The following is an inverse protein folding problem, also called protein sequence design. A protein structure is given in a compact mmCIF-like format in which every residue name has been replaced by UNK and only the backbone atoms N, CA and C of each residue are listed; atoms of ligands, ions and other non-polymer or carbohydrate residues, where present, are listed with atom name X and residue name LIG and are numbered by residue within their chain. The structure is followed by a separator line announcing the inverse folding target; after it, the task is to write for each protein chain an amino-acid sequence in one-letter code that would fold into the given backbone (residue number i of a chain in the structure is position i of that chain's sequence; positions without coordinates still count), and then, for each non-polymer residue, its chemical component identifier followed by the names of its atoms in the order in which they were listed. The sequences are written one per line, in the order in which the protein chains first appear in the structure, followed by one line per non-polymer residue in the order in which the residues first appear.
data_IF_476939115522
#
_entry.id   IF_476939115522
#
_cell.length_a   1.000
_cell.length_b   1.000
_cell.length_c   1.000
_cell.angle_alpha   90.00
_cell.angle_beta   90.00
_cell.angle_gamma   90.00
#
_symmetry.space_group_name_H-M   'P 1'
#
loop_
_entity.id
_entity.type
_entity.pdbx_description
1 polymer ?
#
# COMPACT_ATOMS: atom_id res chain seq x y z
N UNK A 1 -39.44 -61.19 -56.29
CA UNK A 1 -40.21 -60.07 -56.80
C UNK A 1 -40.31 -58.88 -56.06
N UNK A 2 -39.41 -57.76 -56.80
CA UNK A 2 -39.58 -56.95 -57.71
C UNK A 2 -40.34 -55.34 -57.08
N UNK A 3 -39.31 -54.45 -56.94
CA UNK A 3 -39.31 -53.14 -56.66
C UNK A 3 -40.45 -52.02 -57.59
N UNK A 4 -41.48 -51.61 -57.17
CA UNK A 4 -41.14 -50.21 -57.43
C UNK A 4 -41.88 -49.34 -56.55
N UNK A 5 -42.26 -47.46 -56.41
CA UNK A 5 -41.27 -46.80 -56.19
C UNK A 5 -41.64 -45.76 -55.74
N UNK A 6 -40.77 -44.89 -55.19
CA UNK A 6 -41.13 -43.36 -55.38
C UNK A 6 -42.61 -42.74 -54.20
N UNK A 7 -42.60 -41.45 -53.49
CA UNK A 7 -41.82 -40.19 -53.36
C UNK A 7 -42.10 -39.80 -52.50
N UNK A 8 -41.11 -38.81 -52.15
CA UNK A 8 -40.97 -37.51 -51.08
C UNK A 8 -42.02 -36.88 -50.67
N UNK A 9 -42.09 -36.85 -48.77
CA UNK A 9 -42.59 -35.01 -49.03
C UNK A 9 -43.15 -34.55 -47.50
N UNK A 10 -43.10 -34.03 -46.62
CA UNK A 10 -44.16 -33.21 -45.64
C UNK A 10 -44.07 -33.28 -44.85
N UNK A 11 -43.21 -33.10 -43.51
CA UNK A 11 -43.24 -32.38 -41.91
C UNK A 11 -44.86 -32.89 -41.60
N UNK A 12 -44.48 -33.40 -40.54
CA UNK A 12 -45.95 -33.58 -39.17
C UNK A 12 -45.27 -32.50 -38.31
N UNK A 13 -45.85 -31.44 -37.71
CA UNK A 13 -45.65 -30.39 -37.04
C UNK A 13 -46.08 -31.07 -35.45
N UNK A 14 -45.43 -31.56 -34.42
CA UNK A 14 -45.62 -31.77 -33.78
C UNK A 14 -45.25 -30.91 -32.19
N UNK A 15 -46.01 -30.10 -31.70
CA UNK A 15 -45.80 -29.08 -30.48
C UNK A 15 -45.36 -29.71 -29.38
N UNK A 16 -44.14 -29.59 -28.92
CA UNK A 16 -44.15 -30.02 -27.70
C UNK A 16 -43.32 -28.95 -27.02
N UNK A 17 -43.58 -27.87 -25.98
CA UNK A 17 -43.18 -26.74 -25.50
C UNK A 17 -41.91 -27.86 -24.66
N UNK A 18 -40.75 -27.44 -24.70
CA UNK A 18 -39.55 -27.31 -23.61
C UNK A 18 -38.63 -26.10 -23.55
N UNK A 19 -39.32 -25.58 -22.16
CA UNK A 19 -38.73 -25.06 -21.34
C UNK A 19 -37.62 -24.78 -21.21
N UNK A 20 -37.03 -23.75 -22.37
CA UNK A 20 -35.43 -23.65 -22.33
C UNK A 20 -34.87 -22.78 -21.12
N UNK A 21 -34.94 -23.34 -20.25
CA UNK A 21 -34.19 -22.45 -19.03
C UNK A 21 -32.86 -22.36 -19.19
N UNK A 22 -32.41 -20.58 -20.10
CA UNK A 22 -30.97 -20.51 -20.26
C UNK A 22 -30.67 -19.95 -18.60
N UNK A 23 -30.03 -20.59 -18.15
CA UNK A 23 -29.12 -20.46 -16.57
C UNK A 23 -28.25 -19.66 -17.42
N UNK A 24 -28.26 -18.16 -17.58
CA UNK A 24 -27.34 -17.15 -17.21
C UNK A 24 -25.94 -17.11 -16.49
N UNK A 25 -25.25 -18.01 -16.75
CA UNK A 25 -23.80 -18.34 -15.34
C UNK A 25 -23.32 -16.35 -15.58
N UNK A 26 -24.28 -16.27 -14.31
CA UNK A 26 -23.77 -15.11 -14.10
C UNK A 26 -22.33 -14.80 -13.39
N UNK A 27 -21.40 -14.74 -14.73
CA UNK A 27 -19.78 -14.55 -14.06
C UNK A 27 -19.98 -13.46 -13.15
N UNK A 28 -19.32 -14.31 -11.56
CA UNK A 28 -19.39 -13.35 -10.29
C UNK A 28 -18.10 -12.33 -10.75
N UNK A 29 -18.61 -11.46 -9.88
CA UNK A 29 -17.15 -10.27 -10.43
C UNK A 29 -16.42 -10.61 -9.61
N UNK A 30 -15.08 -10.69 -10.08
CA UNK A 30 -13.77 -10.54 -9.14
C UNK A 30 -13.70 -10.33 -8.12
N UNK A 31 -13.76 -11.04 -7.10
CA UNK A 31 -13.81 -10.82 -5.29
C UNK A 31 -13.11 -9.90 -5.15
N UNK A 32 -13.83 -9.17 -4.29
CA UNK A 32 -13.49 -8.23 -3.15
C UNK A 32 -13.08 -8.92 -2.35
N UNK A 33 -11.59 -8.64 -2.26
CA UNK A 33 -9.88 -9.00 -1.83
C UNK A 33 -10.39 -10.08 -0.22
N UNK A 34 -10.10 -10.91 -0.06
CA UNK A 34 -10.09 -11.50 1.37
C UNK A 34 -9.99 -10.79 2.53
N UNK A 35 -10.64 -10.70 3.49
CA UNK A 35 -10.29 -9.76 4.70
C UNK A 35 -9.19 -10.26 5.16
N UNK A 36 -8.97 -11.47 5.40
CA UNK A 36 -8.10 -12.10 6.03
C UNK A 36 -6.61 -11.50 5.86
N UNK A 37 -6.30 -11.19 4.19
CA UNK A 37 -5.09 -11.07 3.40
C UNK A 37 -4.96 -10.02 3.71
N UNK A 38 -5.85 -8.54 3.62
CA UNK A 38 -5.82 -6.88 4.46
C UNK A 38 -5.37 -6.98 5.98
N UNK A 39 -5.40 -7.99 6.74
CA UNK A 39 -4.73 -7.69 8.16
C UNK A 39 -3.36 -7.52 7.74
N UNK A 40 -3.27 -6.30 8.66
CA UNK A 40 -1.52 -5.28 8.69
C UNK A 40 -1.58 -4.82 7.60
N UNK A 41 -2.02 -4.74 6.42
CA UNK A 41 -1.51 -3.54 5.48
C UNK A 41 -2.23 -2.36 5.73
N UNK A 42 -1.12 -1.81 4.91
CA UNK A 42 -1.34 -0.33 4.70
C UNK A 42 -2.08 0.28 3.30
N UNK A 43 -3.05 0.62 3.61
CA UNK A 43 -3.86 1.00 1.65
C UNK A 43 -3.25 2.23 1.26
N UNK A 44 -2.79 2.17 -0.13
CA UNK A 44 -2.47 3.83 -0.59
C UNK A 44 -3.58 3.69 -1.67
N UNK A 45 -3.99 5.25 -1.85
CA UNK A 45 -5.22 5.90 -2.56
C UNK A 45 -4.42 5.45 -4.03
N UNK A 46 -5.01 5.39 -5.21
CA UNK A 46 -4.64 5.76 -6.35
C UNK A 46 -4.15 7.20 -6.75
N UNK A 47 -3.50 7.34 -7.15
CA UNK A 47 -2.95 8.65 -7.87
C UNK A 47 -1.70 9.69 -8.21
N UNK A 48 -1.48 10.69 -8.35
CA UNK A 48 -0.35 10.82 -9.34
C UNK A 48 1.22 11.90 -7.96
N UNK A 49 1.88 10.69 -7.73
CA UNK A 49 3.20 11.00 -7.06
C UNK A 49 4.52 11.49 -7.49
N UNK A 50 4.90 11.78 -6.84
CA UNK A 50 6.57 12.35 -6.87
C UNK A 50 7.51 11.51 -6.70
N UNK A 51 7.87 10.39 -7.56
CA UNK A 51 9.09 9.84 -7.29
C UNK A 51 10.75 10.03 -7.84
N UNK A 52 11.46 9.30 -6.95
CA UNK A 52 12.89 10.23 -6.79
C UNK A 52 13.32 11.00 -5.84
N UNK A 53 14.36 11.62 -6.49
CA UNK A 53 14.69 12.92 -5.34
C UNK A 53 14.89 13.71 -6.52
N UNK A 54 14.65 15.06 -6.15
CA UNK A 54 15.71 16.55 -6.34
C UNK A 54 16.66 16.45 -7.25
N UNK A 55 17.50 17.03 -8.02
CA UNK A 55 18.44 16.95 -8.93
C UNK A 55 19.74 17.56 -7.63
N UNK A 56 18.78 18.75 -6.84
CA UNK A 56 19.65 19.34 -6.21
C UNK A 56 19.79 18.83 -5.04
N UNK A 57 18.94 17.24 -4.30
CA UNK A 57 19.49 17.09 -3.82
C UNK A 57 20.76 15.85 -2.87
N UNK A 58 21.48 16.32 -2.32
CA UNK A 58 22.97 16.02 -2.58
C UNK A 58 23.27 15.06 -1.32
N UNK A 59 21.69 14.21 -0.69
CA UNK A 59 21.81 13.23 0.55
C UNK A 59 21.26 12.20 -0.62
N UNK A 60 20.76 12.48 -1.35
CA UNK A 60 19.64 11.24 -2.42
C UNK A 60 21.08 10.91 -3.34
N UNK A 61 21.36 9.62 -4.01
CA UNK A 61 22.33 9.47 -4.39
C UNK A 61 21.79 9.44 -5.69
N UNK A 62 22.34 9.54 -6.65
CA UNK A 62 22.76 9.72 -8.66
C UNK A 62 21.53 8.90 -9.27
N UNK A 63 21.46 7.24 -8.90
CA UNK A 63 20.19 6.16 -9.45
C UNK A 63 19.15 6.96 -8.99
N UNK A 64 19.19 7.29 -7.75
CA UNK A 64 17.47 7.90 -7.28
C UNK A 64 16.95 9.35 -8.13
N UNK A 65 17.77 9.75 -8.79
CA UNK A 65 17.78 10.97 -9.70
C UNK A 65 17.03 10.96 -11.11
N UNK A 66 16.03 11.69 -11.67
CA UNK A 66 15.65 12.95 -11.16
C UNK A 66 14.27 12.55 -10.48
N UNK A 67 13.76 13.36 -9.67
CA UNK A 67 12.57 13.66 -9.40
C UNK A 67 11.20 13.75 -10.09
N UNK A 68 10.39 12.79 -10.78
CA UNK A 68 9.85 12.52 -11.65
C UNK A 68 8.30 11.86 -11.23
N UNK A 69 6.99 12.04 -12.06
CA UNK A 69 5.69 12.35 -11.60
C UNK A 69 5.30 10.83 -12.05
N UNK A 70 4.92 9.85 -11.34
CA UNK A 70 4.09 8.73 -11.98
C UNK A 70 2.64 8.57 -11.16
N UNK A 71 2.08 8.09 -11.93
CA UNK A 71 0.28 7.34 -11.68
C UNK A 71 0.40 6.32 -11.04
N UNK A 72 -0.28 6.30 -9.39
CA UNK A 72 0.06 4.67 -9.27
C UNK A 72 -1.80 4.55 -9.21
N UNK A 73 -2.23 3.33 -10.04
CA UNK A 73 -3.14 2.23 -9.10
C UNK A 73 -3.68 2.48 -7.77
N UNK A 74 -4.79 2.45 -7.19
CA UNK A 74 -4.81 2.23 -5.91
C UNK A 74 -4.10 0.69 -5.11
N UNK A 75 -3.56 0.59 -4.45
CA UNK A 75 -2.71 -0.63 -3.74
C UNK A 75 -2.44 -1.08 -2.20
N UNK A 76 -2.48 -2.20 -1.51
CA UNK A 76 -2.22 -2.37 -0.37
C UNK A 76 -0.58 -2.74 -0.40
N UNK A 77 -0.04 -2.32 0.83
CA UNK A 77 1.33 -2.99 1.31
C UNK A 77 1.60 -3.34 2.42
N UNK A 78 2.10 -4.43 2.77
CA UNK A 78 2.15 -5.21 4.31
C UNK A 78 2.59 -4.06 5.41
N UNK A 79 2.28 -4.12 6.55
CA UNK A 79 2.76 -2.74 7.69
C UNK A 79 3.96 -3.02 7.83
N UNK A 80 4.60 -4.17 7.85
CA UNK A 80 5.74 -5.05 8.07
C UNK A 80 6.77 -5.91 7.53
N UNK A 81 7.78 -6.36 7.57
CA UNK A 81 8.81 -7.21 6.39
C UNK A 81 7.90 -7.81 6.98
N UNK A 82 8.14 -9.46 6.10
CA UNK A 82 7.77 -10.86 6.09
C UNK A 82 8.50 -11.52 7.51
N UNK A 83 8.02 -12.11 9.10
CA UNK A 83 8.26 -12.94 9.53
C UNK A 83 8.36 -14.18 9.49
N UNK A 84 9.78 -14.49 9.73
CA UNK A 84 9.77 -16.16 9.70
C UNK A 84 9.21 -17.05 10.27
N UNK A 85 8.54 -16.70 10.92
CA UNK A 85 6.91 -17.23 11.53
C UNK A 85 6.23 -17.98 10.00
N UNK A 86 5.84 -16.45 9.41
CA UNK A 86 4.50 -16.32 8.26
C UNK A 86 5.29 -16.98 7.12
N UNK A 87 7.25 -17.03 6.69
CA UNK A 87 8.16 -17.59 6.00
C UNK A 87 7.79 -19.16 5.91
N UNK A 88 7.84 -19.67 7.06
CA UNK A 88 7.93 -21.07 7.43
C UNK A 88 6.42 -21.75 7.11
N UNK A 89 5.24 -20.93 7.23
CA UNK A 89 4.48 -21.92 6.28
C UNK A 89 4.80 -22.19 4.56
N UNK A 90 4.96 -21.30 4.67
CA UNK A 90 5.39 -21.72 2.82
C UNK A 90 6.55 -22.22 2.35
N UNK A 91 7.23 -22.50 3.10
CA UNK A 91 7.99 -24.00 3.32
C UNK A 91 7.49 -24.83 3.69
N UNK A 92 6.61 -25.06 4.70
CA UNK A 92 5.93 -25.98 5.01
C UNK A 92 4.81 -27.03 4.73
N UNK A 93 4.32 -25.95 3.13
CA UNK A 93 3.20 -26.06 2.19
C UNK A 93 4.55 -26.81 0.93
N UNK A 94 5.80 -26.41 0.75
CA UNK A 94 6.57 -26.68 0.09
C UNK A 94 6.98 -26.17 -1.44
N UNK A 95 5.90 -24.86 -1.42
CA UNK A 95 6.06 -23.74 -1.94
C UNK A 95 7.66 -22.61 -2.22
N UNK A 96 7.53 -22.82 -0.80
CA UNK A 96 9.19 -21.62 -1.08
C UNK A 96 10.25 -22.97 -0.02
N UNK A 97 11.60 -22.28 -1.31
CA UNK A 97 13.02 -23.07 -0.46
C UNK A 97 13.18 -22.19 0.87
N UNK A 98 13.69 -23.26 1.64
CA UNK A 98 14.36 -22.75 3.34
C UNK A 98 15.46 -21.64 2.57
N UNK A 99 15.78 -20.71 3.91
CA UNK A 99 16.73 -20.13 3.55
C UNK A 99 18.13 -20.19 3.95
N UNK A 100 18.80 -19.40 2.54
CA UNK A 100 20.52 -20.26 2.17
C UNK A 100 21.09 -20.43 3.24
N UNK A 101 20.98 -19.58 4.32
CA UNK A 101 21.14 -19.88 5.30
C UNK A 101 20.77 -19.52 6.60
N UNK A 102 20.49 -20.11 7.77
CA UNK A 102 19.49 -20.29 8.68
C UNK A 102 19.98 -19.59 10.20
N UNK A 103 21.24 -18.79 9.37
CA UNK A 103 21.57 -18.10 10.44
C UNK A 103 21.80 -16.34 10.45
N UNK A 104 21.28 -15.60 10.70
CA UNK A 104 21.71 -14.21 10.65
C UNK A 104 22.59 -13.62 10.89
N UNK A 105 23.40 -12.19 11.30
CA UNK A 105 24.34 -11.28 10.96
C UNK A 105 25.56 -12.10 12.22
N UNK A 106 24.22 -11.68 13.08
CA UNK A 106 25.05 -12.59 15.02
C UNK A 106 24.65 -13.77 15.90
N UNK A 107 23.32 -14.25 15.16
CA UNK A 107 22.76 -15.11 15.68
C UNK A 107 22.66 -16.75 14.97
N UNK A 108 23.28 -17.89 15.26
CA UNK A 108 23.66 -19.03 14.68
C UNK A 108 22.11 -19.85 14.25
N UNK A 109 21.13 -19.82 15.13
CA UNK A 109 19.76 -20.14 15.16
C UNK A 109 18.68 -19.19 14.60
N UNK A 110 18.67 -18.35 13.97
CA UNK A 110 17.99 -17.35 13.63
C UNK A 110 16.72 -17.81 12.85
N UNK A 111 16.62 -19.18 11.99
CA UNK A 111 15.50 -19.46 11.51
C UNK A 111 15.01 -20.54 12.64
N UNK A 112 14.57 -20.28 13.51
CA UNK A 112 13.87 -20.97 14.42
C UNK A 112 12.54 -19.97 15.10
N UNK A 113 11.79 -20.93 15.82
CA UNK A 113 10.59 -20.29 16.10
C UNK A 113 10.98 -19.07 17.54
N UNK A 114 12.34 -19.03 18.21
CA UNK A 114 12.12 -18.39 18.95
C UNK A 114 12.47 -16.90 18.44
N UNK A 115 12.85 -16.81 16.97
CA UNK A 115 12.79 -15.40 16.12
C UNK A 115 11.69 -15.40 15.39
N UNK A 116 10.35 -16.36 15.68
CA UNK A 116 9.84 -15.94 14.68
C UNK A 116 8.98 -15.07 14.49
N UNK A 117 8.86 -14.00 15.29
CA UNK A 117 8.57 -12.49 14.90
C UNK A 117 9.47 -11.74 14.37
N UNK A 118 10.76 -11.81 13.97
CA UNK A 118 11.93 -11.08 13.25
C UNK A 118 11.64 -11.64 11.53
N UNK A 119 12.30 -10.53 10.85
CA UNK A 119 12.22 -10.76 9.39
C UNK A 119 12.64 -11.77 8.98
N UNK A 120 12.34 -12.49 7.54
CA UNK A 120 13.02 -13.64 7.18
C UNK A 120 14.10 -12.81 6.59
N UNK A 121 15.42 -13.41 6.25
CA UNK A 121 16.46 -12.95 5.65
C UNK A 121 17.00 -14.15 4.85
N UNK A 122 18.34 -13.78 4.18
CA UNK A 122 18.99 -15.06 3.40
C UNK A 122 18.21 -15.77 2.29
N UNK A 123 16.83 -14.95 2.01
CA UNK A 123 15.86 -15.71 1.20
C UNK A 123 16.40 -14.75 -0.57
N UNK A 124 16.43 -15.10 -1.66
CA UNK A 124 16.26 -15.07 -3.02
C UNK A 124 15.28 -13.96 -3.46
N UNK A 125 15.32 -13.08 -4.78
CA UNK A 125 14.20 -12.71 -4.92
C UNK A 125 13.28 -13.77 -5.42
N UNK A 126 13.07 -14.88 -6.35
CA UNK A 126 12.67 -15.94 -6.27
C UNK A 126 11.67 -16.51 -5.30
N UNK A 127 12.21 -16.69 -4.10
CA UNK A 127 11.67 -16.82 -2.78
C UNK A 127 10.55 -15.87 -2.14
N UNK A 128 11.39 -14.54 -2.02
CA UNK A 128 10.18 -13.69 -1.85
C UNK A 128 9.21 -13.47 -2.53
N UNK A 129 9.02 -13.25 -3.85
CA UNK A 129 8.00 -13.68 -5.09
C UNK A 129 6.79 -14.97 -4.59
N UNK A 130 7.48 -15.62 -4.56
CA UNK A 130 6.87 -17.13 -4.59
C UNK A 130 6.23 -17.02 -3.28
N UNK A 131 6.48 -16.56 -2.26
CA UNK A 131 6.30 -16.32 -0.81
C UNK A 131 4.80 -15.19 -0.89
N UNK A 132 5.25 -14.12 -1.76
CA UNK A 132 4.16 -13.33 -1.57
C UNK A 132 2.76 -13.87 -2.60
N UNK A 133 2.89 -14.67 -3.46
CA UNK A 133 2.41 -15.14 -4.22
C UNK A 133 1.25 -16.35 -3.34
N UNK A 134 2.09 -17.33 -2.67
CA UNK A 134 1.85 -18.28 -1.99
C UNK A 134 0.55 -17.33 -1.21
N UNK A 135 0.53 -16.26 -0.69
CA UNK A 135 -0.46 -15.66 0.61
C UNK A 135 -1.15 -14.86 -0.57
N UNK A 136 -1.32 -14.91 -1.99
CA UNK A 136 -2.22 -14.65 -2.86
C UNK A 136 -1.93 -12.60 -3.05
N UNK A 137 -0.97 -12.42 -2.82
CA UNK A 137 -0.63 -11.16 -2.96
C UNK A 137 1.04 -10.97 -4.13
N UNK A 138 1.54 -10.09 -4.15
CA UNK A 138 2.81 -9.95 -4.69
C UNK A 138 3.89 -9.00 -4.17
N UNK A 139 5.37 -8.93 -4.46
CA UNK A 139 6.28 -8.34 -4.43
C UNK A 139 5.59 -6.60 -5.15
N UNK A 140 5.87 -4.93 -3.97
CA UNK A 140 5.51 -4.06 -4.29
C UNK A 140 6.39 -3.63 -5.49
N UNK A 141 5.78 -2.78 -6.02
CA UNK A 141 7.12 -2.38 -7.34
C UNK A 141 7.62 -1.29 -6.27
N UNK A 142 8.99 -1.01 -7.48
CA UNK A 142 10.00 -0.05 -6.84
C UNK A 142 9.21 1.57 -6.48
N UNK A 143 8.50 2.16 -6.77
CA UNK A 143 7.17 3.11 -6.75
C UNK A 143 6.14 2.71 -5.96
N UNK A 144 5.71 1.77 -5.96
CA UNK A 144 4.59 1.56 -4.66
C UNK A 144 5.91 1.29 -3.41
N UNK A 145 6.86 1.03 -3.01
CA UNK A 145 7.75 0.72 -1.95
C UNK A 145 8.03 2.04 -1.57
N UNK A 146 8.52 3.35 -2.39
CA UNK A 146 8.83 4.17 -2.34
C UNK A 146 7.52 5.49 -2.16
N UNK A 147 6.55 5.14 -2.61
CA UNK A 147 5.34 6.05 -2.26
C UNK A 147 4.78 5.62 -0.42
N UNK A 148 4.98 4.24 -0.30
CA UNK A 148 4.60 4.11 0.63
C UNK A 148 5.22 4.14 1.93
N UNK A 149 6.86 4.47 1.60
CA UNK A 149 7.33 5.08 2.73
C UNK A 149 7.47 6.50 2.78
N UNK A 150 6.89 7.08 1.58
CA UNK A 150 7.00 8.57 1.48
C UNK A 150 5.96 9.31 2.50
N UNK A 151 4.56 8.13 2.34
CA UNK A 151 2.95 8.70 3.16
C UNK A 151 2.40 9.72 2.35
N UNK A 152 2.06 10.49 2.88
CA UNK A 152 0.92 11.76 2.45
C UNK A 152 1.77 13.50 2.69
N UNK A 153 3.00 13.13 3.43
CA UNK A 153 3.63 14.65 4.09
C UNK A 153 4.67 15.04 3.13
N UNK A 154 4.48 14.60 1.40
CA UNK A 154 5.55 14.57 0.29
C UNK A 154 7.15 14.72 0.60
N UNK A 155 7.79 15.12 -0.14
CA UNK A 155 9.12 14.71 -0.15
C UNK A 155 10.25 14.73 0.84
N UNK A 156 10.84 14.26 1.43
CA UNK A 156 11.74 14.02 2.62
C UNK A 156 12.64 12.90 2.47
N UNK A 157 13.71 13.44 3.44
CA UNK A 157 14.93 12.40 3.53
C UNK A 157 14.69 10.72 3.85
N UNK A 158 13.74 11.09 5.41
CA UNK A 158 13.00 9.61 5.85
C UNK A 158 11.82 9.24 5.89
N UNK A 159 11.17 8.48 6.22
CA UNK A 159 9.42 8.26 6.33
C UNK A 159 9.19 9.28 7.14
N UNK A 160 9.90 9.41 8.68
CA UNK A 160 9.34 10.48 9.31
C UNK A 160 9.74 11.61 9.48
N UNK A 161 10.83 12.30 8.25
CA UNK A 161 10.79 14.02 8.30
C UNK A 161 12.83 13.19 7.72
N UNK A 162 13.30 14.83 8.00
CA UNK A 162 14.49 15.26 7.47
C UNK A 162 15.56 14.77 8.35
N UNK A 163 15.09 14.69 9.76
CA UNK A 163 16.02 14.73 10.73
C UNK A 163 16.66 13.26 10.95
N UNK A 164 18.03 12.99 11.27
CA UNK A 164 18.64 12.02 11.60
C UNK A 164 18.02 11.11 12.52
N UNK A 165 17.75 9.91 12.55
CA UNK A 165 16.56 8.98 12.96
C UNK A 165 17.04 9.03 14.87
N UNK A 166 16.28 9.18 15.52
CA UNK A 166 16.20 9.11 17.01
C UNK A 166 16.51 7.79 17.51
N UNK A 167 16.78 7.47 18.66
CA UNK A 167 16.68 6.16 19.80
C UNK A 167 15.34 5.40 19.42
N UNK A 168 15.27 3.85 19.00
CA UNK A 168 14.76 3.53 18.66
C UNK A 168 13.15 3.92 17.63
N UNK A 169 13.92 4.76 16.92
CA UNK A 169 13.00 5.09 15.44
C UNK A 169 13.62 3.96 14.23
N UNK A 170 14.65 3.85 14.47
CA UNK A 170 14.83 2.75 13.33
C UNK A 170 16.41 1.86 13.47
N UNK A 171 16.07 0.74 13.26
CA UNK A 171 17.55 -0.32 13.08
C UNK A 171 18.57 -0.19 12.09
N UNK A 172 19.74 0.57 12.84
CA UNK A 172 21.00 0.79 11.75
C UNK A 172 21.79 1.56 12.34
N UNK A 173 22.91 1.63 11.40
CA UNK A 173 24.49 1.98 11.76
C UNK A 173 24.88 0.80 12.88
N UNK A 174 24.73 -0.36 12.84
CA UNK A 174 25.58 -1.37 13.41
C UNK A 174 24.94 -1.64 15.19
N UNK A 175 24.02 -0.92 15.28
CA UNK A 175 23.50 -0.92 16.58
C UNK A 175 21.98 -1.41 16.56
N UNK A 176 21.32 -2.67 16.72
CA UNK A 176 22.34 -3.72 17.59
C UNK A 176 22.90 -4.35 17.19
N UNK A 177 23.25 -4.63 15.39
CA UNK A 177 24.42 -5.35 14.87
C UNK A 177 23.75 -6.54 13.78
N UNK A 178 22.62 -6.52 14.44
CA UNK A 178 21.85 -7.97 13.77
C UNK A 178 20.43 -7.29 13.23
N UNK A 179 19.41 -7.55 12.77
CA UNK A 179 17.69 -7.90 12.37
C UNK A 179 17.07 -7.52 13.76
N UNK A 180 15.90 -6.76 13.85
CA UNK A 180 14.94 -6.70 15.31
C UNK A 180 14.08 -7.00 14.80
N UNK A 181 12.69 -6.96 15.61
CA UNK A 181 11.58 -7.84 15.23
C UNK A 181 10.70 -6.51 14.40
N UNK A 182 10.39 -6.98 13.30
CA UNK A 182 9.70 -6.31 12.48
C UNK A 182 8.55 -5.42 12.61
N UNK A 183 8.18 -5.46 13.83
CA UNK A 183 7.61 -4.20 14.42
C UNK A 183 8.08 -3.39 15.29
N UNK A 184 9.59 -3.36 15.95
CA UNK A 184 10.39 -2.82 16.68
C UNK A 184 10.46 -1.25 16.88
N UNK A 185 9.84 -0.78 15.76
CA UNK A 185 10.67 0.51 15.14
C UNK A 185 8.90 1.46 15.25
N UNK A 186 7.89 1.87 15.60
CA UNK A 186 6.66 2.06 15.39
C UNK A 186 6.68 3.69 15.72
N UNK A 187 7.98 4.36 15.94
CA UNK A 187 8.48 6.01 15.68
C UNK A 187 8.42 5.90 14.49
N UNK A 188 9.30 5.57 13.88
CA UNK A 188 9.74 5.55 12.23
C UNK A 188 8.98 4.87 11.50
N UNK A 189 7.34 5.02 11.57
CA UNK A 189 6.55 4.68 10.55
C UNK A 189 6.39 5.90 9.52
N UNK A 190 5.94 5.60 8.45
CA UNK A 190 5.50 6.83 7.66
C UNK A 190 4.22 7.32 7.83
N UNK A 191 3.69 8.44 7.36
CA UNK A 191 2.49 8.86 7.70
C UNK A 191 1.35 7.88 6.90
N UNK A 192 1.72 6.64 6.48
CA UNK A 192 0.93 5.79 5.85
C UNK A 192 0.93 4.79 6.99
N UNK A 193 1.30 4.46 7.73
CA UNK A 193 1.60 3.52 9.00
C UNK A 193 1.80 2.30 8.78
N UNK A 194 3.52 2.24 7.73
CA UNK A 194 3.96 1.28 7.12
C UNK A 194 5.49 1.73 8.16
N UNK A 195 5.63 0.72 8.61
CA UNK A 195 7.18 0.17 9.80
C UNK A 195 8.31 -0.03 9.35
N UNK A 196 9.75 0.21 9.47
CA UNK A 196 10.72 -0.46 9.06
C UNK A 196 10.69 0.00 7.51
N UNK A 197 10.71 1.21 6.87
CA UNK A 197 10.85 1.62 5.77
C UNK A 197 11.94 2.23 5.69
N UNK A 198 12.66 2.35 6.52
CA UNK A 198 14.39 1.96 6.45
C UNK A 198 15.12 1.74 7.71
N UNK A 199 16.11 0.96 7.34
CA UNK A 199 16.64 0.37 8.22
C UNK A 199 16.17 -0.95 8.44
N UNK A 200 16.40 -2.27 9.57
CA UNK A 200 16.45 -3.39 9.80
C UNK A 200 16.57 -4.59 8.83
N UNK A 201 16.23 -4.60 7.72
CA UNK A 201 16.45 -5.32 6.34
C UNK A 201 16.27 -4.39 5.10
N UNK A 202 16.79 -4.75 4.21
CA UNK A 202 16.38 -3.92 3.03
C UNK A 202 15.36 -5.11 2.21
N UNK A 203 14.64 -4.20 1.63
CA UNK A 203 13.59 -5.23 1.01
C UNK A 203 13.93 -5.27 -0.44
N UNK A 204 13.90 -6.83 -1.15
CA UNK A 204 13.16 -7.30 -2.43
C UNK A 204 11.90 -6.11 -2.66
N UNK A 205 11.89 -5.92 -4.17
CA UNK A 205 10.95 -5.24 -5.08
C UNK A 205 10.67 -5.79 -6.01
N UNK A 206 9.82 -5.55 -6.79
CA UNK A 206 9.42 -6.60 -8.04
C UNK A 206 10.56 -6.35 -9.50
N UNK A 207 10.73 -5.19 -9.20
CA UNK A 207 11.45 -3.96 -10.82
C UNK A 207 12.98 -4.81 -10.94
N UNK A 208 12.97 -4.63 -11.84
CA UNK A 208 14.84 -4.65 -12.53
C UNK A 208 15.40 -3.58 -12.21
N UNK A 209 16.84 -3.97 -11.89
CA UNK A 209 17.41 -2.48 -11.40
C UNK A 209 18.10 -2.04 -12.50
N UNK A 210 17.68 -0.94 -13.27
CA UNK A 210 18.59 -0.13 -14.07
C UNK A 210 18.76 1.40 -13.61
N UNK A 211 20.05 1.70 -13.21
CA UNK A 211 20.40 3.57 -12.67
C UNK A 211 19.92 4.50 -13.42
N UNK A 212 19.42 4.16 -14.67
CA UNK A 212 18.78 5.54 -16.04
C UNK A 212 17.65 5.57 -15.86
N UNK A 213 16.63 4.53 -15.36
CA UNK A 213 15.30 3.85 -15.50
C UNK A 213 14.43 5.29 -15.01
N UNK A 214 14.53 5.69 -14.11
CA UNK A 214 14.26 7.78 -13.18
C UNK A 214 13.77 8.56 -14.83
N UNK A 215 14.83 8.23 -15.39
CA UNK A 215 14.77 9.49 -16.48
C UNK A 215 14.09 8.80 -17.79
N UNK A 216 13.50 7.63 -17.91
CA UNK A 216 12.85 6.72 -18.88
C UNK A 216 11.56 6.35 -18.33
N UNK A 217 11.14 6.69 -16.77
CA UNK A 217 10.44 5.39 -16.53
C UNK A 217 8.79 5.81 -17.12
N UNK A 218 7.90 4.86 -17.01
CA UNK A 218 6.65 4.95 -17.49
C UNK A 218 5.46 5.65 -16.34
N UNK A 219 5.26 6.40 -17.11
CA UNK A 219 3.88 7.46 -16.56
C UNK A 219 2.54 6.33 -15.79
N UNK A 220 2.24 5.82 -15.83
CA UNK A 220 1.52 5.06 -15.24
C UNK A 220 2.06 3.50 -14.42
N UNK A 221 1.64 3.43 -13.64
CA UNK A 221 2.06 1.99 -12.82
C UNK A 221 3.29 1.42 -13.11
N UNK A 222 4.35 2.24 -12.93
CA UNK A 222 5.85 1.89 -13.30
C UNK A 222 6.54 0.70 -12.67
N UNK A 223 7.10 -0.35 -13.39
CA UNK A 223 7.20 -1.84 -12.97
C UNK A 223 8.80 -1.84 -13.34
N UNK A 224 9.59 -0.99 -13.67
CA UNK A 224 11.22 -1.37 -14.34
C UNK A 224 11.45 -1.21 -15.57
N UNK A 225 12.64 -1.49 -15.70
CA UNK A 225 13.00 -1.88 -16.97
C UNK A 225 12.37 -3.57 -17.09
N UNK A 226 12.02 -3.97 -18.58
CA UNK A 226 11.51 -5.09 -19.30
C UNK A 226 12.25 -6.10 -18.77
N UNK A 227 13.74 -5.97 -18.65
CA UNK A 227 14.89 -7.11 -18.23
C UNK A 227 15.86 -6.31 -17.56
N UNK A 228 16.84 -7.01 -16.74
CA UNK A 228 17.61 -7.12 -16.05
C UNK A 228 18.73 -7.91 -16.03
N UNK A 229 19.74 -7.76 -14.78
CA UNK A 229 20.72 -8.73 -14.61
C UNK A 229 20.42 -8.81 -12.44
N UNK A 230 20.23 -7.48 -12.33
CA UNK A 230 20.08 -7.25 -10.91
C UNK A 230 18.41 -6.90 -10.67
N UNK A 231 17.97 -7.01 -9.31
CA UNK A 231 16.51 -6.82 -8.85
C UNK A 231 17.02 -5.42 -8.02
N UNK A 232 15.66 -4.35 -7.83
CA UNK A 232 15.92 -3.24 -6.96
C UNK A 232 16.05 -4.03 -5.50
N UNK A 233 16.79 -3.62 -4.47
CA UNK A 233 16.65 -3.11 -2.89
C UNK A 233 16.62 -1.90 -2.48
N UNK A 234 15.56 -2.02 -1.40
CA UNK A 234 14.68 -0.75 -1.25
C UNK A 234 15.05 -1.07 0.56
N UNK A 235 15.51 0.68 1.20
CA UNK A 235 15.13 1.11 2.75
C UNK A 235 16.65 0.64 3.31
N UNK A 236 17.89 -0.22 2.63
CA UNK A 236 18.76 -0.17 3.66
C UNK A 236 18.81 -1.38 4.95
N UNK A 237 20.04 -1.12 5.56
CA UNK A 237 19.31 -2.37 6.92
C UNK A 237 19.90 -1.88 7.97
N UNK A 238 19.82 -2.75 9.10
CA UNK A 238 20.83 -2.66 10.54
C UNK A 238 22.01 -2.33 10.62
N UNK A 239 23.14 -2.97 8.99
CA UNK A 239 24.37 -2.21 9.25
C UNK A 239 24.60 -0.91 8.08
N UNK A 240 23.94 -0.44 7.72
CA UNK A 240 23.83 0.68 6.38
C UNK A 240 24.05 1.90 7.77
N UNK A 241 24.89 2.46 6.72
CA UNK A 241 24.85 4.28 7.85
C UNK A 241 24.29 4.92 7.47
N UNK A 242 23.00 5.03 8.24
CA UNK A 242 21.99 6.26 8.10
C UNK A 242 22.36 7.76 7.73
N UNK A 243 23.74 8.26 8.19
CA UNK A 243 24.43 9.79 7.36
C UNK A 243 24.20 9.07 5.89
N UNK A 244 24.77 7.98 5.15
CA UNK A 244 24.58 8.03 3.88
C UNK A 244 22.99 7.43 3.05
N UNK A 245 22.39 7.26 4.11
CA UNK A 245 21.13 7.09 3.57
C UNK A 245 20.01 8.05 3.14
N UNK A 246 19.19 7.64 2.03
CA UNK A 246 17.69 8.61 2.03
C UNK A 246 17.04 7.01 1.46
N UNK A 247 15.85 7.32 1.57
CA UNK A 247 14.63 7.05 1.39
C UNK A 247 14.23 6.78 0.26
N UNK A 248 14.86 7.46 -0.64
CA UNK A 248 14.77 7.16 -2.15
C UNK A 248 15.74 6.12 -2.80
N UNK A 249 17.07 6.33 -1.80
CA UNK A 249 18.15 5.33 -2.73
C UNK A 249 18.14 3.53 -2.86
N UNK A 250 18.61 3.82 -4.21
CA UNK A 250 18.36 2.25 -5.20
C UNK A 250 19.11 1.35 -4.68
N UNK A 251 19.49 0.19 -3.62
CA UNK A 251 20.24 -1.05 -3.91
C UNK A 251 19.89 -1.81 -5.12
N UNK A 252 20.60 -3.12 -5.24
CA UNK A 252 20.45 -3.70 -5.78
C UNK A 252 21.29 -5.10 -5.90
N UNK A 253 20.61 -6.33 -6.21
CA UNK A 253 21.35 -7.00 -5.68
C UNK A 253 20.98 -8.39 -7.08
N UNK A 254 22.29 -9.66 -7.55
CA UNK A 254 21.56 -10.22 -8.59
C UNK A 254 20.29 -11.29 -8.10
N UNK A 255 19.14 -11.49 -8.38
CA UNK A 255 18.03 -12.26 -8.13
C UNK A 255 18.16 -13.61 -7.86
N UNK A 256 19.64 -14.78 -7.70
CA UNK A 256 20.15 -15.80 -7.22
C UNK A 256 20.65 -15.45 -6.28
N UNK A 257 20.81 -14.35 -5.68
CA UNK A 257 21.55 -14.30 -4.30
C UNK A 257 20.91 -13.90 -3.38
N UNK A 258 21.62 -14.04 -1.92
CA UNK A 258 20.82 -14.12 -0.81
C UNK A 258 21.63 -12.82 0.28
N UNK A 259 21.27 -12.34 0.93
CA UNK A 259 22.02 -11.60 1.90
C UNK A 259 21.14 -11.82 3.30
N UNK A 260 22.12 -11.55 4.68
CA UNK A 260 21.77 -11.69 5.82
C UNK A 260 20.98 -10.12 6.68
N UNK A 261 21.02 -8.64 5.51
CA UNK A 261 20.71 -7.47 5.45
C UNK A 261 19.47 -7.43 4.27
N UNK A 262 19.19 -8.46 3.40
CA UNK A 262 17.48 -8.40 3.14
C UNK A 262 16.53 -9.35 3.26
N UNK A 263 15.55 -9.13 2.83
CA UNK A 263 14.26 -9.66 3.59
C UNK A 263 13.67 -8.97 2.14
N UNK A 264 11.97 -8.76 2.61
CA UNK A 264 11.25 -8.33 1.86
C UNK A 264 9.86 -7.93 2.50
N UNK A 265 8.99 -7.25 1.43
CA UNK A 265 7.71 -7.38 2.44
C UNK A 265 6.42 -7.55 1.19
N UNK A 266 5.22 -7.89 1.04
CA UNK A 266 4.19 -7.67 0.04
C UNK A 266 3.76 -6.87 0.06
N UNK A 267 2.90 -6.43 -1.20
CA UNK A 267 1.61 -5.52 -1.53
C UNK A 267 0.38 -6.57 -2.44
N UNK A 268 -0.34 -5.92 -2.75
CA UNK A 268 -1.87 -6.29 -3.51
C UNK A 268 -2.22 -5.11 -4.33
N UNK A 269 -2.64 -5.48 -5.27
CA UNK A 269 -3.75 -4.65 -6.33
C UNK A 269 -4.96 -4.67 -5.53
N UNK A 270 -5.14 -3.43 -4.97
CA UNK A 270 -6.98 -3.15 -4.49
C UNK A 270 -7.53 -2.00 -5.59
N UNK A 271 -8.92 -2.95 -6.07
CA UNK A 271 -9.56 -2.24 -6.89
C UNK A 271 -10.01 -0.42 -6.23
N UNK A 272 -9.55 0.00 -7.79
CA UNK A 272 -9.40 1.63 -7.36
C UNK A 272 -10.75 1.63 -6.57
N UNK A 273 -10.85 2.41 -4.83
CA UNK A 273 -12.14 2.90 -4.77
C UNK A 273 -12.93 3.68 -6.13
N UNK A 274 -13.37 3.08 -6.40
CA UNK A 274 -14.55 3.77 -8.04
C UNK A 274 -14.51 5.25 -7.15
N UNK A 275 -13.84 5.79 -8.73
CA UNK A 275 -14.21 7.39 -8.77
C UNK A 275 -15.80 7.10 -8.82
N UNK A 276 -15.96 8.06 -8.17
CA UNK A 276 -17.79 8.08 -7.87
C UNK A 276 -17.33 9.57 -9.66
N UNK A 277 -18.38 8.42 -10.24
CA UNK A 277 -18.62 8.69 -11.50
C UNK A 277 -19.60 9.92 -11.59
N UNK A 278 -20.07 10.50 -10.52
CA UNK A 278 -20.98 11.60 -10.17
C UNK A 278 -20.17 12.47 -9.25
N UNK A 279 -19.47 13.25 -9.80
CA UNK A 279 -19.28 14.22 -8.90
C UNK A 279 -20.34 15.29 -9.39
N UNK A 280 -20.91 15.33 -8.29
CA UNK A 280 -22.18 16.64 -8.11
C UNK A 280 -21.16 17.64 -7.81
N UNK A 281 -20.76 18.29 -9.54
CA UNK A 281 -20.07 19.82 -9.57
C UNK A 281 -21.06 20.47 -8.88
N UNK A 282 -20.84 21.24 -7.45
CA UNK A 282 -21.53 22.49 -6.97
C UNK A 282 -21.54 23.47 -7.89
N UNK A 283 -22.61 24.12 -8.30
CA UNK A 283 -22.75 24.97 -8.97
C UNK A 283 -21.96 26.17 -8.18
N UNK A 284 -21.04 26.78 -8.46
CA UNK A 284 -20.06 27.75 -7.93
C UNK A 284 -21.19 28.85 -7.31
N UNK A 285 -21.78 29.08 -5.83
CA UNK A 285 -22.60 30.46 -5.61
C UNK A 285 -21.09 30.62 -4.60
N UNK A 286 -21.44 32.42 -4.94
CA UNK A 286 -20.00 32.69 -4.26
C UNK A 286 -19.71 32.56 -2.43
N UNK A 287 -20.76 32.09 -1.87
CA UNK A 287 -21.12 32.02 -0.10
C UNK A 287 -20.54 30.68 0.06
N UNK A 288 -19.83 29.75 -0.39
CA UNK A 288 -19.58 28.30 0.16
C UNK A 288 -18.14 27.93 0.24
N UNK A 289 -17.99 27.88 2.25
CA UNK A 289 -16.36 27.42 2.37
C UNK A 289 -16.31 25.72 2.41
N UNK A 290 -15.03 24.84 1.84
CA UNK A 290 -15.12 23.77 2.04
C UNK A 290 -14.07 23.23 3.38
N UNK A 291 -14.13 21.93 3.78
CA UNK A 291 -12.68 20.93 4.40
C UNK A 291 -12.90 20.21 4.40
N UNK A 292 -11.75 19.79 4.79
CA UNK A 292 -11.42 18.19 5.34
C UNK A 292 -11.93 17.63 6.52
N UNK A 293 -12.28 16.35 6.67
CA UNK A 293 -12.18 16.02 8.49
C UNK A 293 -11.69 14.07 7.53
N UNK A 294 -10.45 14.32 8.42
CA UNK A 294 -10.30 13.39 8.45
C UNK A 294 -11.32 12.18 9.75
N UNK A 295 -11.72 11.64 9.54
CA UNK A 295 -12.04 11.17 10.89
C UNK A 295 -11.39 9.27 10.54
N UNK A 296 -10.46 9.08 11.59
CA UNK A 296 -9.81 7.82 11.90
C UNK A 296 -10.16 6.07 11.50
N UNK A 297 -11.69 6.02 11.60
CA UNK A 297 -12.08 5.07 11.08
C UNK A 297 -13.04 4.28 10.13
N UNK A 298 -13.29 5.55 8.96
CA UNK A 298 -13.60 5.13 7.76
C UNK A 298 -13.15 6.65 6.85
N UNK A 299 -12.75 6.59 5.69
CA UNK A 299 -12.43 7.45 4.87
C UNK A 299 -13.68 8.69 4.29
N UNK A 300 -13.83 9.63 4.41
CA UNK A 300 -15.18 10.71 3.52
C UNK A 300 -14.80 11.80 3.54
N UNK A 301 -15.26 12.72 2.76
CA UNK A 301 -15.23 14.09 2.05
C UNK A 301 -16.42 14.50 2.82
N UNK A 302 -16.54 15.97 3.78
CA UNK A 302 -17.10 16.41 4.10
C UNK A 302 -17.53 17.36 3.46
N UNK A 303 -18.92 18.04 3.10
CA UNK A 303 -19.17 19.32 2.30
C UNK A 303 -19.73 20.25 3.70
N UNK A 304 -19.59 21.48 4.17
CA UNK A 304 -20.35 22.56 4.96
C UNK A 304 -20.91 23.38 3.72
N UNK A 305 -22.33 23.42 4.76
CA UNK A 305 -23.47 24.54 3.58
C UNK A 305 -23.10 25.51 4.92
N UNK A 306 -22.82 25.60 6.13
CA UNK A 306 -22.88 26.21 7.21
C UNK A 306 -22.03 25.82 8.14
N UNK A 307 -21.24 26.16 9.01
CA UNK A 307 -20.42 25.86 10.29
C UNK A 307 -21.29 26.09 11.18
N UNK A 308 -21.97 25.42 12.73
CA UNK A 308 -22.02 26.27 14.06
C UNK A 308 -23.01 25.03 14.89
N UNK A 309 -23.29 25.59 15.74
CA UNK A 309 -23.86 24.07 16.95
C UNK A 309 -25.45 23.91 16.45
N UNK A 310 -25.41 22.50 16.11
CA UNK A 310 -26.75 22.03 15.46
C UNK A 310 -26.71 22.33 14.11
N UNK A 311 -25.86 22.34 13.22
CA UNK A 311 -25.40 22.16 11.93
C UNK A 311 -25.20 20.72 11.71
N UNK A 312 -26.13 20.88 10.95
CA UNK A 312 -25.37 19.34 10.17
C UNK A 312 -24.91 19.42 8.45
N UNK A 313 -23.64 18.56 8.99
CA UNK A 313 -22.53 18.05 7.98
C UNK A 313 -23.29 17.35 7.18
N UNK A 314 -23.40 17.49 5.92
CA UNK A 314 -23.41 16.03 5.13
C UNK A 314 -22.00 15.66 4.43
N UNK A 315 -21.72 13.94 4.95
CA UNK A 315 -21.08 13.26 4.62
C UNK A 315 -20.95 12.41 3.30
N UNK A 316 -19.98 12.65 2.28
CA UNK A 316 -19.56 11.82 1.25
C UNK A 316 -18.83 10.76 2.07
N UNK A 317 -19.52 9.32 2.41
CA UNK A 317 -19.19 8.61 3.01
C UNK A 317 -19.61 7.21 2.48
N UNK A 318 -18.58 6.02 2.57
CA UNK A 318 -19.29 4.92 1.95
C UNK A 318 -20.59 4.50 1.97
N UNK A 319 -20.97 4.57 3.43
CA UNK A 319 -22.12 4.67 4.39
C UNK A 319 -23.49 5.68 4.27
N UNK A 320 -22.59 6.50 3.38
CA UNK A 320 -24.01 7.87 3.86
C UNK A 320 -23.90 8.19 5.14
N UNK A 321 -23.13 8.25 6.05
CA UNK A 321 -23.08 8.85 7.47
C UNK A 321 -23.54 10.34 7.00
N UNK A 322 -24.46 11.12 7.89
CA UNK A 322 -24.98 12.11 8.44
C UNK A 322 -24.51 12.64 9.97
N UNK A 323 -23.58 13.55 10.08
CA UNK A 323 -22.92 14.06 11.27
C UNK A 323 -23.25 15.50 11.43
N UNK A 324 -23.78 15.91 13.08
CA UNK A 324 -24.20 16.44 13.65
C UNK A 324 -23.19 17.53 14.75
N UNK A 325 -23.10 18.64 13.92
CA UNK A 325 -22.70 19.64 15.12
C UNK A 325 -23.37 19.79 16.19
N UNK A 326 -22.69 19.61 18.06
CA UNK A 326 -23.41 19.95 18.72
C UNK A 326 -22.74 20.55 19.82
N UNK A 327 -21.37 21.02 19.65
CA UNK A 327 -20.79 21.56 20.68
C UNK A 327 -19.91 22.21 19.92
N UNK A 328 -19.29 23.88 20.50
CA UNK A 328 -17.93 24.25 19.81
C UNK A 328 -18.34 25.13 18.79
N UNK A 329 -17.62 25.84 18.23
CA UNK A 329 -16.06 25.86 18.36
C UNK A 329 -15.52 26.49 20.04
N UNK A 330 -14.84 25.86 20.76
CA UNK A 330 -13.88 25.41 21.53
C UNK A 330 -12.60 26.27 21.06
N UNK A 331 -11.91 26.89 21.36
CA UNK A 331 -10.22 27.27 21.15
C UNK A 331 -9.15 26.82 22.32
N UNK A 332 -8.53 25.83 22.00
CA UNK A 332 -7.69 25.14 22.94
C UNK A 332 -6.35 24.64 22.08
N UNK A 333 -5.16 25.22 22.87
CA UNK A 333 -4.01 25.12 22.43
C UNK A 333 -3.61 25.99 21.23
N UNK A 334 -4.34 27.28 21.08
CA UNK A 334 -4.17 27.65 19.51
C UNK A 334 -5.25 26.97 18.43
N UNK A 335 -5.55 26.40 18.95
CA UNK A 335 -6.89 25.14 17.94
C UNK A 335 -8.14 25.43 18.08
N UNK A 336 -9.20 25.98 17.21
CA UNK A 336 -10.66 25.58 17.41
C UNK A 336 -10.83 24.07 17.84
N UNK A 337 -11.39 23.67 17.96
CA UNK A 337 -12.23 22.10 17.95
C UNK A 337 -13.92 22.41 18.32
N UNK A 338 -14.48 21.51 17.67
CA UNK A 338 -15.96 21.15 17.30
C UNK A 338 -16.44 19.54 17.60
N UNK A 339 -17.19 19.59 18.15
CA UNK A 339 -18.09 18.21 18.52
C UNK A 339 -19.00 17.73 17.67
N UNK A 340 -19.13 16.36 17.25
CA UNK A 340 -19.93 15.96 16.11
C UNK A 340 -20.35 14.54 16.50
N UNK A 341 -21.73 14.36 16.08
CA UNK A 341 -22.67 13.21 16.34
C UNK A 341 -22.90 12.69 15.02
N UNK A 342 -22.81 11.06 14.91
CA UNK A 342 -23.32 10.46 14.32
C UNK A 342 -25.33 10.78 14.43
N UNK A 343 -25.61 10.17 13.44
CA UNK A 343 -27.08 9.31 13.39
C UNK A 343 -27.32 8.23 14.76
N UNK A 344 -25.57 7.40 14.60
CA UNK A 344 -26.25 6.27 14.98
C UNK A 344 -25.41 6.39 16.47
N UNK A 345 -25.19 7.52 17.30
CA UNK A 345 -24.91 7.96 18.85
C UNK A 345 -23.35 7.36 18.95
N UNK A 346 -22.80 7.86 17.90
CA UNK A 346 -21.50 8.06 17.96
C UNK A 346 -20.35 9.32 18.37
N UNK A 347 -19.82 9.39 19.03
CA UNK A 347 -19.87 11.00 19.29
C UNK A 347 -18.14 11.30 19.17
N UNK A 348 -17.40 12.20 18.94
CA UNK A 348 -16.32 13.13 18.79
C UNK A 348 -15.59 14.25 18.89
N UNK A 349 -14.11 14.36 18.41
CA UNK A 349 -13.85 16.07 18.71
C UNK A 349 -13.23 16.03 17.16
N UNK A 350 -13.24 17.11 16.63
CA UNK A 350 -12.40 17.44 15.20
C UNK A 350 -11.85 18.69 15.63
N UNK A 351 -10.84 19.17 14.70
CA UNK A 351 -10.63 20.37 14.43
C UNK A 351 -11.39 21.47 13.34
N UNK A 352 -11.57 22.28 13.77
CA UNK A 352 -12.40 23.62 13.05
C UNK A 352 -11.63 23.87 11.71
N UNK A 353 -10.22 23.98 11.52
CA UNK A 353 -9.12 24.60 10.94
C UNK A 353 -9.01 23.32 9.75
N UNK A 354 -9.00 22.18 10.13
CA UNK A 354 -9.10 21.16 9.14
C UNK A 354 -10.49 21.13 8.49
N UNK A 355 -11.58 22.53 8.62
CA UNK A 355 -12.62 22.59 8.00
C UNK A 355 -12.82 23.77 7.12
N UNK A 356 -11.71 24.44 7.76
CA UNK A 356 -12.26 26.40 7.77
C UNK A 356 -10.74 26.79 7.31
N UNK A 357 -10.24 27.61 6.26
CA UNK A 357 -9.46 28.50 5.81
C UNK A 357 -10.55 29.86 6.22
N UNK A 358 -10.45 30.11 7.66
CA UNK A 358 -11.42 31.39 7.52
C UNK A 358 -10.20 32.34 8.55
N UNK A 359 -10.30 33.72 7.61
CA UNK A 359 -9.61 34.75 8.38
C UNK A 359 -10.94 35.12 9.17
N UNK A 360 -10.55 35.67 10.36
CA UNK A 360 -11.18 36.27 11.40
C UNK A 360 -11.78 37.74 11.19
#
# INVERSE_FOLDING_TARGET
MTNKENRYGWALIGVLCALILTTAVMAQGAAAGNPALMENMAKMPAGKYSIGAPDADYYAREESKPLHLVELSAYSIDKYEVTIRAYKKCVEAGVCAEPTSLSSQTRKNYYSDAYGAYPVVNVTWEDAKNYCEFVGKRLPTEAEWERAGMGIDGYRKFPWGDFLPRPYQANTSGVPGDTEIGSGYPSGASSSGVVDMMGNVAEWVSDWYDPGYYAVSEKKDPVGPADGTEKVVRGASFASNYAQEHLTNRGHLSPTESSPMIGFRCAMDTQAATPYDGLFVPTESPDQSYGFVQSGQREGIFILKNPGVDQTLECIAANGSILTVYEGPIERDYTFWIRVSTKTGCQGWTLASSVLNLQW
#
